data_IF_714677818917
#
_entry.id   IF_714677818917
#
_cell.length_a   1.000
_cell.length_b   1.000
_cell.length_c   1.000
_cell.angle_alpha   90.00
_cell.angle_beta   90.00
_cell.angle_gamma   90.00
#
_symmetry.space_group_name_H-M   'P 1'
#
loop_
_entity.id
_entity.type
_entity.pdbx_description
1 polymer ?
#
# COMPACT_ATOMS: atom_id res chain seq x y z
N UNK A 1 9.88 5.44 -0.88
CA UNK A 1 10.36 5.58 -2.04
C UNK A 1 9.73 4.66 -3.15
N UNK A 2 9.22 4.93 -3.68
CA UNK A 2 8.59 4.19 -4.85
C UNK A 2 9.42 4.17 -6.22
N UNK A 3 9.19 2.95 -7.10
CA UNK A 3 9.91 2.97 -8.48
C UNK A 3 8.89 2.33 -9.19
N UNK A 4 8.36 3.29 -10.22
CA UNK A 4 6.87 2.84 -10.86
C UNK A 4 7.46 2.57 -12.04
N UNK A 5 6.95 1.34 -12.83
CA UNK A 5 6.98 1.27 -14.33
C UNK A 5 5.97 1.92 -14.99
N UNK A 6 5.95 1.83 -16.27
CA UNK A 6 4.93 2.44 -17.17
C UNK A 6 3.25 1.56 -17.23
N UNK A 7 3.66 0.25 -16.91
CA UNK A 7 2.87 -0.57 -17.00
C UNK A 7 1.29 -0.47 -15.77
N UNK A 8 2.06 0.32 -14.64
CA UNK A 8 0.94 0.64 -13.82
C UNK A 8 -0.68 1.48 -14.65
N UNK A 9 -0.39 2.11 -15.56
CA UNK A 9 -1.47 2.49 -16.47
C UNK A 9 -2.49 1.84 -17.15
N UNK A 10 -2.37 0.64 -17.44
CA UNK A 10 -3.08 -0.15 -18.27
C UNK A 10 -4.33 -0.33 -17.47
N UNK A 11 -5.56 -0.18 -18.89
CA UNK A 11 -7.04 -0.68 -18.37
C UNK A 11 -7.04 -2.10 -17.93
N UNK A 12 -7.88 -2.02 -17.01
CA UNK A 12 -8.66 -3.27 -16.85
C UNK A 12 -9.47 -3.87 -18.01
N UNK A 13 -9.25 -4.54 -18.59
CA UNK A 13 -10.19 -5.21 -19.85
C UNK A 13 -11.05 -6.72 -19.48
N UNK A 14 -10.46 -7.34 -18.08
CA UNK A 14 -11.39 -8.34 -17.86
C UNK A 14 -12.39 -8.21 -17.69
N UNK A 15 -13.53 -8.80 -17.57
CA UNK A 15 -15.42 -8.36 -16.67
C UNK A 15 -15.30 -9.04 -15.34
N UNK A 16 -14.34 -10.02 -14.95
CA UNK A 16 -14.18 -10.22 -13.43
C UNK A 16 -12.44 -9.61 -12.82
N UNK A 17 -12.61 -8.58 -12.33
CA UNK A 17 -11.52 -8.04 -11.40
C UNK A 17 -10.35 -8.93 -10.80
N UNK A 18 -10.78 -10.16 -10.57
CA UNK A 18 -10.44 -11.03 -9.99
C UNK A 18 -9.79 -11.65 -10.81
N UNK A 19 -9.61 -11.96 -12.06
CA UNK A 19 -8.52 -12.18 -13.37
C UNK A 19 -7.87 -11.24 -13.72
N UNK A 20 -8.16 -9.88 -13.35
CA UNK A 20 -6.85 -8.73 -13.89
C UNK A 20 -5.34 -9.18 -13.20
N UNK A 21 -4.39 -9.26 -14.25
CA UNK A 21 -3.13 -9.36 -13.65
C UNK A 21 -2.38 -7.77 -13.41
N UNK A 22 -2.18 -7.88 -11.68
CA UNK A 22 -2.39 -6.10 -11.02
C UNK A 22 -0.29 -6.38 -11.81
N UNK A 23 -0.13 -5.22 -12.17
CA UNK A 23 1.52 -4.76 -12.48
C UNK A 23 1.75 -4.80 -10.98
N UNK A 24 3.38 -5.53 -10.96
CA UNK A 24 3.90 -5.09 -9.75
C UNK A 24 4.91 -3.78 -9.91
N UNK A 25 4.55 -3.36 -8.96
CA UNK A 25 5.87 -1.74 -8.90
C UNK A 25 6.90 -2.27 -7.38
N UNK A 26 7.77 -2.20 -7.66
CA UNK A 26 9.09 -1.80 -6.48
C UNK A 26 9.00 -0.85 -5.43
N UNK A 27 8.69 -1.04 -4.43
CA UNK A 27 8.56 -0.07 -3.46
C UNK A 27 9.46 -0.48 -1.97
N UNK A 28 9.70 0.68 -1.73
CA UNK A 28 11.07 0.58 -0.28
C UNK A 28 9.91 1.67 0.74
N UNK A 29 9.86 0.91 1.61
CA UNK A 29 9.61 1.88 3.25
C UNK A 29 11.04 1.98 4.27
N UNK A 30 11.27 2.72 4.11
CA UNK A 30 12.94 2.30 5.25
C UNK A 30 12.01 2.43 6.64
N UNK A 31 13.46 1.98 7.37
CA UNK A 31 12.97 1.76 9.06
C UNK A 31 12.16 3.10 9.82
N UNK A 32 13.34 4.57 9.23
CA UNK A 32 12.87 5.26 10.11
C UNK A 32 11.23 5.55 9.66
N UNK A 33 10.77 5.46 8.19
CA UNK A 33 9.12 5.56 7.76
C UNK A 33 8.30 5.15 8.71
N UNK A 34 8.66 3.70 8.69
CA UNK A 34 8.21 2.50 9.53
C UNK A 34 7.69 2.83 11.42
N UNK A 35 8.98 3.31 12.01
CA UNK A 35 8.72 3.92 12.95
C UNK A 35 8.15 5.13 13.24
N UNK A 36 8.35 6.37 12.47
CA UNK A 36 7.14 7.25 12.60
C UNK A 36 5.65 6.84 12.10
N UNK A 37 5.21 5.65 11.25
CA UNK A 37 3.96 5.77 10.78
C UNK A 37 3.60 4.96 12.52
N UNK A 38 4.54 4.01 12.95
CA UNK A 38 3.79 3.35 14.05
C UNK A 38 3.91 4.44 15.36
N UNK A 39 4.59 5.30 15.48
CA UNK A 39 4.79 6.25 16.30
C UNK A 39 2.68 6.91 16.38
N UNK A 40 2.72 7.33 15.09
CA UNK A 40 1.61 8.01 14.73
C UNK A 40 0.64 7.50 14.86
N UNK A 41 0.43 6.41 14.73
CA UNK A 41 -0.77 5.42 15.02
C UNK A 41 -0.89 5.11 16.27
N UNK A 42 0.27 4.75 17.02
CA UNK A 42 0.54 4.65 18.55
C UNK A 42 -0.41 6.36 19.33
N UNK A 43 -0.25 7.16 18.78
CA UNK A 43 -0.74 8.36 18.88
C UNK A 43 -2.32 8.72 18.98
N UNK A 44 -2.84 8.16 18.19
CA UNK A 44 -3.88 8.17 17.54
C UNK A 44 -3.84 9.55 16.44
N UNK A 45 -3.40 9.17 15.79
CA UNK A 45 -3.02 10.26 14.38
C UNK A 45 -3.23 9.83 13.37
N UNK A 46 -4.42 10.21 12.26
CA UNK A 46 -4.38 9.83 11.02
C UNK A 46 -3.59 9.74 10.11
N UNK A 47 -3.12 8.33 9.15
CA UNK A 47 -2.51 8.15 8.18
C UNK A 47 -2.77 8.57 7.05
N UNK A 48 -2.96 9.82 6.13
CA UNK A 48 -3.26 9.75 4.84
C UNK A 48 -1.94 9.90 4.18
N UNK A 49 -2.58 8.50 3.06
CA UNK A 49 -1.09 8.56 1.29
C UNK A 49 -1.78 9.93 0.75
N UNK A 50 -0.87 9.78 -0.07
CA UNK A 50 -0.57 10.31 -1.17
C UNK A 50 -1.02 10.10 -2.48
N UNK A 51 -1.82 10.09 -3.03
CA UNK A 51 -2.39 8.75 -4.53
C UNK A 51 -2.34 7.48 -3.87
N UNK A 52 -3.03 6.50 -4.73
CA UNK A 52 -3.69 4.98 -4.20
C UNK A 52 -2.17 4.50 -4.66
N UNK A 53 -1.32 4.60 -5.27
CA UNK A 53 0.07 3.83 -5.75
C UNK A 53 0.71 3.72 -3.87
N UNK A 54 0.61 5.12 -3.25
CA UNK A 54 1.25 4.73 -1.47
C UNK A 54 0.36 4.08 -0.97
N UNK A 55 -1.01 3.92 -1.33
CA UNK A 55 -1.71 3.29 -0.23
C UNK A 55 -1.52 1.90 -0.87
N UNK A 56 -1.57 1.40 -1.90
CA UNK A 56 -0.91 -0.24 -1.95
C UNK A 56 0.13 -0.66 -1.55
N UNK A 57 1.64 0.04 -1.67
CA UNK A 57 2.31 0.00 -0.90
C UNK A 57 2.11 -0.35 0.66
N UNK A 58 1.91 0.86 1.28
CA UNK A 58 1.49 0.38 2.76
C UNK A 58 0.56 -0.82 3.01
N UNK A 59 -0.14 -0.90 2.34
CA UNK A 59 -0.80 -1.84 2.82
C UNK A 59 -0.59 -3.44 2.47
N UNK A 60 0.63 -3.28 1.46
CA UNK A 60 1.06 -4.73 1.28
C UNK A 60 2.25 -4.60 2.01
N UNK A 61 2.86 -3.57 3.12
CA UNK A 61 4.27 -3.65 3.79
C UNK A 61 3.38 -4.29 5.11
N UNK A 62 2.03 -3.57 5.87
CA UNK A 62 1.46 -4.28 6.02
C UNK A 62 1.28 -5.59 6.72
N UNK A 63 0.78 -5.96 5.18
CA UNK A 63 0.17 -7.46 5.55
C UNK A 63 1.51 -8.45 5.71
N UNK A 64 2.60 -7.81 5.07
CA UNK A 64 3.70 -9.05 4.61
C UNK A 64 4.19 -9.90 5.89
N UNK A 65 3.78 -8.87 7.17
CA UNK A 65 4.26 -9.32 8.58
C UNK A 65 3.22 -10.14 9.20
N UNK A 66 2.12 -10.28 8.83
CA UNK A 66 0.93 -11.42 9.30
C UNK A 66 0.45 -10.43 10.09
N UNK A 67 0.54 -9.47 11.20
CA UNK A 67 0.40 -8.37 12.02
C UNK A 67 -0.31 -7.35 11.44
N UNK A 68 -1.21 -6.55 11.93
CA UNK A 68 -1.45 -5.11 11.68
C UNK A 68 -0.45 -4.42 12.32
N UNK A 69 0.16 -4.33 13.45
CA UNK A 69 1.21 -3.81 13.53
C UNK A 69 2.27 -4.73 14.78
N UNK A 70 3.42 -3.59 14.62
CA UNK A 70 3.84 -2.85 14.20
C UNK A 70 4.11 -2.62 12.46
N UNK A 71 3.66 -2.18 11.65
CA UNK A 71 4.33 -1.97 10.61
C UNK A 71 6.11 -2.06 10.53
N UNK A 72 6.57 -2.74 9.63
CA UNK A 72 8.29 -3.11 9.35
C UNK A 72 8.42 -2.53 8.52
N UNK A 73 9.61 -2.22 7.93
CA UNK A 73 10.94 -1.98 6.52
C UNK A 73 10.30 -2.58 5.72
N UNK A 74 9.99 -2.21 4.24
CA UNK A 74 9.50 -3.19 3.19
C UNK A 74 9.94 -3.06 2.05
N UNK A 75 10.88 -3.77 1.26
CA UNK A 75 11.54 -3.24 -0.17
C UNK A 75 11.20 -4.62 -0.60
N UNK A 76 10.32 -4.71 -1.25
CA UNK A 76 10.07 -5.68 -2.33
C UNK A 76 8.81 -5.38 -3.32
N UNK A 77 8.45 -6.09 -4.15
CA UNK A 77 7.39 -5.52 -4.76
C UNK A 77 6.10 -5.72 -4.53
N UNK A 78 5.21 -4.71 -4.80
CA UNK A 78 3.91 -4.78 -4.20
C UNK A 78 2.91 -5.04 -5.10
N UNK A 79 1.94 -5.72 -5.39
CA UNK A 79 1.59 -6.81 -6.39
C UNK A 79 -0.21 -6.53 -5.46
N UNK A 80 -0.45 -5.52 -4.51
CA UNK A 80 -1.65 -5.89 -4.13
C UNK A 80 -2.98 -5.17 -4.66
N UNK A 81 -3.71 -5.83 -4.91
CA UNK A 81 -5.02 -5.71 -5.36
C UNK A 81 -6.33 -5.05 -4.55
N UNK A 82 -6.61 -4.00 -4.82
CA UNK A 82 -7.29 -3.71 -3.15
C UNK A 82 -9.17 -3.73 -4.37
N UNK A 83 -9.68 -4.41 -3.69
CA UNK A 83 -11.14 -4.10 -4.14
C UNK A 83 -12.26 -4.31 -2.75
N UNK A 84 -13.33 -4.24 -3.86
CA UNK A 84 -14.15 -3.29 -2.65
C UNK A 84 -14.52 -4.50 -1.35
N UNK A 85 -14.88 -4.00 -0.28
CA UNK A 85 -14.76 -4.97 1.11
C UNK A 85 -13.22 -5.42 1.51
N UNK A 86 -12.39 -4.58 0.98
CA UNK A 86 -11.08 -4.49 1.36
C UNK A 86 -10.85 -3.76 2.90
N UNK A 87 -10.21 -4.27 3.97
CA UNK A 87 -10.31 -3.60 5.13
C UNK A 87 -9.24 -3.29 5.33
N UNK A 88 -8.34 -2.13 5.23
CA UNK A 88 -7.57 -0.96 5.22
C UNK A 88 -6.81 -1.39 7.25
N UNK A 89 -5.88 -1.60 7.22
CA UNK A 89 -4.73 -1.81 8.55
C UNK A 89 -4.38 -0.73 8.94
N UNK A 90 -3.81 0.14 8.07
CA UNK A 90 -2.38 1.16 8.65
C UNK A 90 -3.62 2.84 7.79
N UNK A 91 -3.86 2.50 6.48
CA UNK A 91 -4.51 3.66 5.73
C UNK A 91 -6.05 4.35 6.43
N UNK A 92 -5.77 5.56 6.72
CA UNK A 92 -7.47 6.19 6.65
C UNK A 92 -7.56 6.98 6.13
N UNK A 93 -7.18 7.36 5.13
CA UNK A 93 -7.75 8.41 4.03
C UNK A 93 -6.17 8.19 2.31
N UNK A 94 -7.10 8.55 1.54
CA UNK A 94 -5.97 8.86 0.09
C UNK A 94 -6.54 10.37 -0.19
N UNK A 95 -5.37 10.58 -0.37
CA UNK A 95 -5.30 12.37 -1.08
C UNK A 95 -4.82 11.76 -2.42
N UNK A 96 -6.20 12.46 -3.56
CA UNK A 96 -6.09 12.30 -4.94
C UNK A 96 -5.95 13.37 -5.42
N UNK A 97 -5.36 14.31 -6.25
CA UNK A 97 -4.68 15.57 -6.63
C UNK A 97 -5.32 15.14 -8.07
#
# INVERSE_FOLDING_TARGET
TLHVGLDSFRPVCEEDPQQHPIHKEYGELSEETAAKLNTARARGNRIVCAGTTTVRLLEQATRANGKPEPVRPFRDWARLFILPGHRFKMVDGVDVV
#
